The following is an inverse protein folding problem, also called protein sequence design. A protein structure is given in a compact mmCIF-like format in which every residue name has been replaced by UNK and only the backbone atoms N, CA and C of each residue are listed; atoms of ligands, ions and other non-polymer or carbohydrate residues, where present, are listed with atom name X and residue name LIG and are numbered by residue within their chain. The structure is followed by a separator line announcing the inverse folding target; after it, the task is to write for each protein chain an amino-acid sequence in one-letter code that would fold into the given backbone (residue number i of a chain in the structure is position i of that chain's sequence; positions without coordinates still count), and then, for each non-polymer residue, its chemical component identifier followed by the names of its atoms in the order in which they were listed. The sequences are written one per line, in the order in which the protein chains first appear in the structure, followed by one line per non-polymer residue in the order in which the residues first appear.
data_IF_423013674384
#
_entry.id   IF_423013674384
#
_cell.length_a   1.000
_cell.length_b   1.000
_cell.length_c   1.000
_cell.angle_alpha   90.00
_cell.angle_beta   90.00
_cell.angle_gamma   90.00
#
_symmetry.space_group_name_H-M   'P 1'
#
loop_
_entity.id
_entity.type
_entity.pdbx_description
1 polymer ?
#
# COMPACT_ATOMS: atom_id res chain seq x y z
N UNK A 1 0.32 -1.56 16.62
CA UNK A 1 1.12 -2.54 15.51
C UNK A 1 0.05 -3.62 16.21
N UNK A 2 -0.18 -4.98 15.34
CA UNK A 2 -0.83 -5.91 15.65
C UNK A 2 -0.92 -6.63 16.63
N UNK A 3 -1.82 -6.79 16.87
CA UNK A 3 -1.68 -8.35 18.44
C UNK A 3 -1.80 -9.39 17.94
N UNK A 4 -0.80 -10.28 18.28
CA UNK A 4 -0.57 -11.58 17.99
C UNK A 4 -1.35 -12.10 19.29
N UNK A 5 -2.81 -13.06 18.60
CA UNK A 5 -3.36 -13.57 19.68
C UNK A 5 -2.85 -14.64 20.52
N UNK A 6 -1.70 -14.84 20.48
CA UNK A 6 -0.73 -15.78 21.81
C UNK A 6 -0.43 -14.93 22.91
N UNK A 7 0.06 -13.63 22.31
CA UNK A 7 0.42 -12.57 23.22
C UNK A 7 -0.39 -11.67 23.99
N UNK A 8 -1.28 -11.47 23.48
CA UNK A 8 -2.66 -10.85 23.83
C UNK A 8 -2.24 -9.21 24.56
N UNK A 9 -1.14 -8.82 23.79
CA UNK A 9 -0.60 -7.22 23.73
C UNK A 9 -0.41 -6.75 22.45
N UNK A 10 -0.10 -5.73 21.68
CA UNK A 10 0.38 -5.16 20.95
C UNK A 10 2.27 -5.66 20.62
N UNK A 11 2.55 -5.53 19.65
CA UNK A 11 3.73 -6.15 19.23
C UNK A 11 4.81 -5.49 19.84
N UNK A 12 4.43 -3.99 19.48
CA UNK A 12 4.93 -2.56 20.01
C UNK A 12 3.80 -1.38 19.95
N UNK A 13 3.89 -0.73 21.09
CA UNK A 13 3.35 0.98 21.30
C UNK A 13 3.69 1.35 20.37
N UNK A 14 2.46 2.47 20.20
CA UNK A 14 3.06 3.75 18.97
C UNK A 14 1.98 4.94 20.08
N UNK A 15 2.04 5.95 20.17
CA UNK A 15 1.02 6.99 20.90
C UNK A 15 -0.03 7.31 19.52
N UNK A 16 -1.27 7.89 19.91
CA UNK A 16 -2.39 8.23 19.52
C UNK A 16 -2.40 9.27 18.26
N UNK A 17 -1.05 10.05 18.63
CA UNK A 17 -0.35 10.96 17.19
C UNK A 17 0.39 10.75 16.51
N UNK A 18 0.92 9.13 16.67
CA UNK A 18 2.15 8.82 16.14
C UNK A 18 1.99 7.46 15.06
N UNK A 19 2.69 7.64 14.09
CA UNK A 19 2.72 6.97 13.32
C UNK A 19 4.62 6.18 12.84
N UNK A 20 4.20 5.07 12.04
CA UNK A 20 5.83 4.41 11.85
C UNK A 20 5.91 4.12 10.14
N UNK A 21 6.84 4.84 9.64
CA UNK A 21 6.81 4.52 8.45
C UNK A 21 7.88 3.13 8.24
N UNK A 22 7.66 2.89 7.40
CA UNK A 22 8.28 1.22 6.56
C UNK A 22 8.21 0.03 7.46
N UNK A 23 7.24 -0.16 8.44
CA UNK A 23 6.86 -1.42 9.10
C UNK A 23 6.65 -2.23 8.37
N UNK A 24 7.28 -3.78 8.79
CA UNK A 24 7.04 -4.93 8.51
C UNK A 24 5.96 -5.38 8.62
N UNK A 25 5.47 -6.85 7.88
CA UNK A 25 4.21 -7.33 8.34
C UNK A 25 3.91 -7.82 9.32
N UNK A 26 5.12 -8.52 10.13
CA UNK A 26 4.83 -8.93 11.58
C UNK A 26 5.15 -8.26 12.67
N UNK A 27 4.75 -6.71 12.21
CA UNK A 27 5.21 -6.16 13.48
C UNK A 27 6.66 -5.13 13.82
N UNK A 28 7.78 -5.69 12.77
CA UNK A 28 9.19 -5.39 12.95
C UNK A 28 9.10 -3.69 13.13
N UNK A 29 9.45 -3.32 13.81
CA UNK A 29 9.79 -1.49 13.62
C UNK A 29 10.42 -1.31 12.18
N UNK A 30 9.30 0.28 12.32
CA UNK A 30 9.79 0.44 10.61
C UNK A 30 11.14 0.87 10.81
N UNK A 31 11.30 2.38 9.38
CA UNK A 31 12.49 3.00 9.34
C UNK A 31 12.65 4.04 10.63
N UNK A 32 11.44 4.65 10.84
CA UNK A 32 11.04 5.85 11.66
C UNK A 32 9.69 5.96 12.21
N UNK A 33 9.98 6.39 13.32
CA UNK A 33 8.82 7.22 13.84
C UNK A 33 8.65 8.96 13.69
N UNK A 34 7.13 8.69 13.40
CA UNK A 34 6.58 10.74 13.09
C UNK A 34 5.41 10.66 13.68
N UNK A 35 5.26 12.62 13.50
CA UNK A 35 3.63 12.40 14.37
C UNK A 35 2.88 11.91 12.56
N UNK A 36 1.41 11.62 13.28
CA UNK A 36 0.37 11.64 12.18
C UNK A 36 0.15 12.75 11.36
N UNK A 37 0.45 12.38 9.90
CA UNK A 37 0.05 13.55 9.11
C UNK A 37 -1.03 13.19 7.99
N UNK A 38 -1.67 13.95 7.49
CA UNK A 38 -2.24 13.51 6.59
C UNK A 38 -2.43 12.39 5.28
N UNK A 39 -2.97 12.10 4.44
CA UNK A 39 -2.97 10.84 4.37
C UNK A 39 -2.32 12.02 2.61
N UNK A 40 -2.23 12.86 2.25
CA UNK A 40 -1.61 13.64 1.10
C UNK A 40 -0.10 13.43 1.58
N UNK A 41 0.24 14.12 2.32
CA UNK A 41 1.36 13.96 3.12
C UNK A 41 2.32 12.96 3.61
N UNK A 42 1.36 12.01 3.28
CA UNK A 42 2.00 11.04 4.08
C UNK A 42 2.28 9.65 2.32
N UNK A 43 1.46 10.14 1.76
CA UNK A 43 1.38 9.62 0.20
C UNK A 43 2.29 10.20 -0.55
N UNK A 44 2.95 11.69 -0.32
CA UNK A 44 4.13 12.23 -1.04
C UNK A 44 5.12 11.50 -0.13
N UNK A 45 5.44 11.53 1.16
CA UNK A 45 6.61 10.49 1.95
C UNK A 45 6.46 9.18 1.55
N UNK A 46 5.82 8.46 0.71
CA UNK A 46 6.35 7.12 0.47
C UNK A 46 6.42 6.94 -0.69
N UNK A 47 5.78 7.96 -1.66
CA UNK A 47 5.85 7.80 -3.16
C UNK A 47 6.97 8.68 -3.54
N UNK A 48 7.51 9.65 -2.94
CA UNK A 48 8.76 10.07 -3.40
C UNK A 48 9.49 9.20 -2.90
N UNK A 49 9.97 8.27 -2.00
CA UNK A 49 11.05 7.14 -2.08
C UNK A 49 10.61 6.06 -2.95
N UNK A 50 9.67 5.59 -3.46
CA UNK A 50 9.76 4.92 -4.55
C UNK A 50 9.96 5.56 -5.90
N UNK A 51 9.62 6.70 -6.27
CA UNK A 51 10.20 7.56 -7.64
C UNK A 51 11.59 7.60 -7.31
N UNK A 52 12.24 7.83 -6.19
CA UNK A 52 13.29 8.63 -6.04
C UNK A 52 14.15 6.71 -6.56
N UNK A 53 13.78 5.45 -6.59
CA UNK A 53 14.65 4.47 -6.54
C UNK A 53 13.98 3.95 -8.05
N UNK A 54 12.64 4.34 -8.66
CA UNK A 54 12.45 4.02 -9.81
C UNK A 54 12.88 4.47 -10.91
N UNK A 55 13.87 3.72 -11.83
CA UNK A 55 14.40 4.08 -13.16
C UNK A 55 13.80 4.40 -14.12
N UNK A 56 12.46 3.90 -14.43
CA UNK A 56 11.73 3.80 -16.09
C UNK A 56 10.17 4.79 -15.40
N UNK A 57 9.82 4.98 -16.32
CA UNK A 57 8.38 5.58 -16.24
C UNK A 57 7.41 5.47 -17.31
N UNK A 58 5.92 5.40 -17.44
CA UNK A 58 5.71 4.72 -18.20
C UNK A 58 4.35 3.93 -17.31
N UNK A 59 3.51 3.45 -17.38
CA UNK A 59 2.60 2.45 -17.62
C UNK A 59 2.96 1.51 -16.33
N UNK A 60 1.82 1.46 -14.95
CA UNK A 60 1.87 1.01 -14.01
C UNK A 60 1.03 0.37 -13.44
N UNK A 61 1.13 -0.91 -12.89
CA UNK A 61 0.05 -1.31 -11.66
C UNK A 61 0.23 -0.33 -10.20
N UNK A 62 -0.97 -0.21 -10.09
CA UNK A 62 -0.75 0.50 -8.58
C UNK A 62 -1.64 -0.19 -7.68
N UNK A 63 -1.16 -0.84 -6.22
CA UNK A 63 -1.46 -1.43 -5.59
C UNK A 63 -1.59 -0.95 -3.98
N UNK A 64 -2.60 -0.60 -3.82
CA UNK A 64 -3.12 0.09 -2.22
C UNK A 64 -3.07 -1.04 -1.52
N UNK A 65 -2.52 -1.74 -0.28
CA UNK A 65 -2.92 -2.56 0.43
C UNK A 65 -3.11 -2.01 1.96
N UNK A 66 -4.19 -2.58 2.35
CA UNK A 66 -4.43 -2.32 4.16
C UNK A 66 -3.82 -3.50 4.84
N UNK A 67 -3.22 -3.35 5.71
CA UNK A 67 -2.52 -4.21 6.63
C UNK A 67 -3.90 -4.74 7.72
N UNK A 68 -5.13 -4.63 7.52
CA UNK A 68 -6.24 -4.99 8.15
C UNK A 68 -6.90 -4.37 8.84
N UNK A 69 -6.56 -3.18 9.45
CA UNK A 69 -7.38 -2.27 10.39
C UNK A 69 -7.63 -1.14 9.74
N UNK A 70 -7.42 -0.79 8.70
CA UNK A 70 -7.74 0.33 8.21
C UNK A 70 -8.82 0.29 6.98
N UNK A 71 -9.95 1.01 6.83
CA UNK A 71 -11.18 0.84 6.53
C UNK A 71 -10.91 1.44 5.31
N UNK A 72 -11.71 0.80 4.38
CA UNK A 72 -11.38 0.58 2.73
C UNK A 72 -11.65 2.30 2.17
N UNK A 73 -12.73 2.88 2.70
CA UNK A 73 -12.46 4.11 2.30
C UNK A 73 -11.30 5.46 2.13
N UNK A 74 -10.66 4.58 3.72
CA UNK A 74 -9.33 5.27 3.64
C UNK A 74 -8.26 4.86 2.85
N UNK A 75 -8.05 3.53 2.56
CA UNK A 75 -7.58 2.78 1.22
C UNK A 75 -7.67 3.65 0.08
N UNK A 76 -8.71 3.93 -0.34
CA UNK A 76 -9.23 4.86 -1.69
C UNK A 76 -8.65 6.26 -1.69
N UNK A 77 -9.08 6.79 -0.31
CA UNK A 77 -8.50 8.40 -0.23
C UNK A 77 -6.64 8.31 -0.33
N UNK A 78 -6.05 7.24 0.10
CA UNK A 78 -4.36 7.12 0.26
C UNK A 78 -4.57 6.74 -1.61
N UNK A 79 -5.31 5.41 -2.16
CA UNK A 79 -5.09 5.59 -3.58
C UNK A 79 -5.06 7.02 -4.60
N UNK A 80 -6.05 8.17 -4.25
CA UNK A 80 -6.40 9.09 -4.86
C UNK A 80 -5.57 9.93 -5.01
N UNK A 81 -4.24 9.83 -3.57
CA UNK A 81 -3.56 10.54 -3.32
C UNK A 81 -2.01 10.08 -3.87
N UNK A 82 -1.88 9.05 -4.33
CA UNK A 82 -1.22 8.30 -4.54
C UNK A 82 -0.92 8.24 -6.01
N UNK A 83 -2.22 8.49 -6.59
CA UNK A 83 -2.31 7.76 -8.21
C UNK A 83 -2.05 9.79 -8.64
N UNK A 84 -2.27 10.12 -8.08
CA UNK A 84 -2.18 11.98 -8.10
C UNK A 84 -0.62 12.05 -8.63
N UNK A 85 0.25 11.66 -7.51
CA UNK A 85 1.53 12.20 -7.19
C UNK A 85 2.47 11.25 -8.69
N UNK A 86 2.00 9.90 -8.94
CA UNK A 86 2.71 9.02 -9.73
C UNK A 86 2.23 9.59 -10.72
N UNK A 87 0.92 10.18 -11.33
CA UNK A 87 0.88 10.51 -12.90
C UNK A 87 1.21 11.88 -12.90
N UNK A 88 1.56 12.68 -11.83
CA UNK A 88 1.91 13.80 -11.46
C UNK A 88 3.88 13.88 -12.14
N UNK A 89 4.03 12.47 -11.97
CA UNK A 89 5.55 12.13 -12.02
C UNK A 89 5.68 11.26 -13.46
N UNK A 90 5.08 10.94 -14.27
CA UNK A 90 4.91 10.69 -15.71
C UNK A 90 5.19 8.86 -15.43
N UNK A 91 4.51 8.60 -14.31
CA UNK A 91 4.21 7.34 -14.12
C UNK A 91 2.20 7.24 -14.97
N UNK A 92 2.14 6.11 -15.66
CA UNK A 92 0.69 6.42 -16.13
C UNK A 92 -0.06 4.75 -15.56
N UNK A 93 -0.93 4.91 -14.48
CA UNK A 93 -1.46 3.84 -13.39
C UNK A 93 -2.92 3.42 -15.05
N UNK A 94 -2.34 2.03 -15.19
CA UNK A 94 -3.31 1.60 -16.08
C UNK A 94 -4.21 0.36 -15.33
N UNK A 95 -3.40 -0.13 -14.04
CA UNK A 95 -4.26 -1.14 -13.23
C UNK A 95 -3.93 -0.25 -11.91
N UNK A 96 -4.75 -1.02 -11.55
CA UNK A 96 -5.24 -0.77 -9.64
C UNK A 96 -5.24 -1.95 -8.96
N UNK A 97 -5.10 -2.44 -8.34
CA UNK A 97 -5.54 -2.87 -6.97
C UNK A 97 -5.69 -2.27 -5.36
N UNK A 98 -6.99 -1.91 -4.91
CA UNK A 98 -7.25 -1.51 -3.71
C UNK A 98 -8.07 -2.53 -2.69
N UNK A 99 -7.50 -2.39 -1.33
CA UNK A 99 -7.88 -3.19 -0.47
C UNK A 99 -7.14 -4.20 0.17
N UNK A 100 -7.43 -5.15 1.25
CA UNK A 100 -6.17 -5.79 2.27
C UNK A 100 -6.24 -7.30 1.73
N UNK A 101 -4.73 -7.17 1.13
CA UNK A 101 -4.51 -8.34 0.64
C UNK A 101 -3.06 -9.18 0.99
N UNK A 102 -2.19 -8.14 2.30
CA UNK A 102 -1.77 -8.59 2.42
C UNK A 102 -1.25 -8.37 4.27
N UNK A 103 -1.88 -8.54 4.60
CA UNK A 103 -2.61 -7.99 5.91
C UNK A 103 -1.09 -8.40 7.08
N UNK A 104 -1.46 -7.92 8.26
CA UNK A 104 -0.69 -8.16 9.46
C UNK A 104 -1.54 -7.72 10.55
N UNK A 105 -2.56 -9.01 10.13
CA UNK A 105 -3.78 -8.71 11.39
C UNK A 105 -4.54 -7.36 11.69
N UNK A 106 -4.87 -7.09 12.56
CA UNK A 106 -5.43 -5.94 12.98
C UNK A 106 -4.69 -3.97 12.45
N UNK A 107 -3.29 -4.59 12.23
CA UNK A 107 -2.78 -3.35 12.39
C UNK A 107 -3.22 -1.74 11.09
N UNK A 108 -3.79 -1.40 11.70
CA UNK A 108 -4.04 0.23 11.02
C UNK A 108 -2.84 0.44 10.49
N UNK A 109 -2.88 0.67 9.26
CA UNK A 109 -1.46 1.01 8.14
C UNK A 109 -2.21 0.61 6.62
N UNK A 110 -1.07 1.08 6.07
CA UNK A 110 -1.13 0.91 4.91
C UNK A 110 0.16 0.30 4.12
N UNK A 111 0.37 0.18 2.95
CA UNK A 111 1.70 0.27 1.54
C UNK A 111 0.96 0.21 0.55
N UNK A 112 2.06 0.90 -0.44
CA UNK A 112 1.84 1.31 -1.75
C UNK A 112 2.95 0.38 -2.45
N UNK A 113 2.49 -0.25 -3.59
CA UNK A 113 3.28 -0.90 -4.26
C UNK A 113 3.11 -0.16 -5.79
N UNK A 114 3.99 -0.30 -6.52
CA UNK A 114 3.94 0.23 -8.15
C UNK A 114 5.17 -0.83 -8.96
N UNK A 115 4.65 -1.41 -9.22
CA UNK A 115 5.11 -2.44 -10.70
C UNK A 115 4.87 -1.79 -12.23
N UNK A 116 5.74 -1.54 -12.80
CA UNK A 116 6.02 -0.74 -14.22
C UNK A 116 5.58 -2.26 -15.12
N UNK A 117 5.05 -2.14 -15.80
CA UNK A 117 4.19 -3.04 -16.53
C UNK A 117 4.79 -2.62 -18.47
N UNK A 118 4.72 -3.83 -18.98
CA UNK A 118 4.72 -4.20 -20.74
C UNK A 118 3.58 -4.38 -20.79
N UNK A 119 3.59 -4.67 -22.09
CA UNK A 119 2.27 -5.55 -22.81
C UNK A 119 2.05 -6.76 -22.56
N UNK A 120 3.08 -7.08 -22.05
CA UNK A 120 3.24 -8.81 -21.88
C UNK A 120 2.77 -8.94 -20.67
N UNK A 121 3.51 -8.32 -19.45
CA UNK A 121 2.89 -8.21 -17.87
C UNK A 121 1.48 -7.74 -17.71
N UNK A 122 0.82 -7.07 -18.34
CA UNK A 122 -0.64 -6.20 -19.01
C UNK A 122 -1.57 -7.36 -19.33
N UNK A 123 -1.27 -8.51 -20.12
CA UNK A 123 -2.00 -9.46 -20.89
C UNK A 123 -2.14 -10.36 -19.89
N UNK A 124 -0.73 -10.96 -18.70
CA UNK A 124 -0.80 -11.55 -17.73
C UNK A 124 -1.47 -10.95 -16.65
N UNK A 125 -1.94 -10.08 -16.32
CA UNK A 125 -2.84 -9.41 -15.05
C UNK A 125 -3.84 -9.49 -15.43
N UNK A 126 -4.36 -9.30 -16.84
CA UNK A 126 -5.69 -9.69 -17.18
C UNK A 126 -6.28 -10.87 -17.58
N UNK A 127 -5.75 -12.02 -17.48
CA UNK A 127 -5.47 -13.44 -17.67
C UNK A 127 -6.29 -13.41 -17.06
N UNK A 128 -7.69 -14.24 -16.96
CA UNK A 128 -8.71 -14.65 -15.83
C UNK A 128 -8.08 -15.37 -14.84
N UNK A 129 -8.65 -15.40 -13.76
CA UNK A 129 -8.37 -15.68 -12.21
C UNK A 129 -9.64 -16.16 -11.73
N UNK A 130 -9.46 -16.94 -10.85
CA UNK A 130 -10.69 -17.48 -9.86
C UNK A 130 -9.85 -18.22 -8.67
N UNK A 131 -9.80 -17.20 -7.85
CA UNK A 131 -9.01 -17.36 -6.35
C UNK A 131 -10.03 -17.29 -5.40
N UNK A 132 -10.19 -17.19 -4.02
CA UNK A 132 -10.86 -16.30 -3.04
C UNK A 132 -10.69 -14.99 -3.15
N UNK A 133 -9.70 -14.74 -3.49
CA UNK A 133 -9.31 -12.46 -3.32
C UNK A 133 -9.00 -12.26 -4.65
N UNK A 134 -9.28 -12.97 -5.67
CA UNK A 134 -8.63 -11.97 -6.65
C UNK A 134 -9.77 -12.74 -7.70
N UNK A 135 -10.67 -12.44 -8.31
CA UNK A 135 -11.22 -13.38 -9.62
C UNK A 135 -12.12 -11.79 -10.27
N UNK A 136 -11.75 -12.31 -11.74
CA UNK A 136 -12.17 -11.33 -13.08
C UNK A 136 -11.83 -12.34 -14.23
N UNK A 137 -12.50 -12.03 -15.39
CA UNK A 137 -12.37 -12.54 -16.97
C UNK A 137 -13.60 -14.07 -16.76
N UNK A 138 -14.55 -14.38 -16.10
CA UNK A 138 -15.65 -15.27 -16.65
C UNK A 138 -16.64 -14.53 -17.79
#
# INVERSE_FOLDING_TARGET
SCTVPAAGKPTFDIGDEEMEFGVGIHGEPGRRRDTLKSADAIAEEICAAILGDLRDRGPALLFVNGFGGTPLMELYLMYNSARKIFENNGVTVTRSLVGSYVTSLDMAGCSITLTMVDDETTALWDAPVHTAALRWGM
#
